data_IF_152861517087
#
_entry.id   IF_152861517087
#
_cell.length_a   1.000
_cell.length_b   1.000
_cell.length_c   1.000
_cell.angle_alpha   90.00
_cell.angle_beta   90.00
_cell.angle_gamma   90.00
#
_symmetry.space_group_name_H-M   'P 1'
#
loop_
_entity.id
_entity.type
_entity.pdbx_description
1 polymer ?
#
# COMPACT_ATOMS: atom_id res chain seq x y z
N UNK A 1 -28.87 3.88 16.87
CA UNK A 1 -27.76 3.98 17.11
C UNK A 1 -26.90 3.50 15.51
N UNK A 2 -27.48 3.58 14.94
CA UNK A 2 -26.53 2.98 13.52
C UNK A 2 -26.20 3.81 12.63
N UNK A 3 -26.83 4.96 12.55
CA UNK A 3 -26.60 5.93 11.94
C UNK A 3 -24.96 6.90 12.09
N UNK A 4 -24.62 7.11 13.35
CA UNK A 4 -23.54 7.91 13.58
C UNK A 4 -22.28 7.64 13.45
N UNK A 5 -22.01 6.13 13.05
CA UNK A 5 -20.28 6.18 12.02
C UNK A 5 -20.61 6.52 10.99
N UNK A 6 -21.43 6.31 9.79
CA UNK A 6 -21.64 6.07 8.81
C UNK A 6 -21.86 7.54 8.37
N UNK A 7 -22.44 8.66 8.58
CA UNK A 7 -22.28 10.15 9.21
C UNK A 7 -21.04 10.66 9.80
N UNK A 8 -20.03 9.97 10.40
CA UNK A 8 -18.91 10.38 10.50
C UNK A 8 -17.95 10.08 9.54
N UNK A 9 -18.22 9.03 9.13
CA UNK A 9 -17.00 8.20 7.75
C UNK A 9 -17.48 9.63 6.68
N UNK A 10 -18.30 9.78 6.25
CA UNK A 10 -19.17 10.46 4.97
C UNK A 10 -19.18 11.90 5.84
N UNK A 11 -18.44 12.55 6.88
CA UNK A 11 -18.71 14.14 7.65
C UNK A 11 -19.65 14.76 7.35
N UNK A 12 -21.29 13.84 7.74
CA UNK A 12 -22.02 14.75 7.85
C UNK A 12 -22.79 15.24 9.02
N UNK A 13 -23.12 16.66 9.67
CA UNK A 13 -22.83 17.39 8.85
C UNK A 13 -20.99 18.24 8.61
N UNK A 14 -20.73 19.14 8.11
CA UNK A 14 -19.56 19.62 7.83
C UNK A 14 -19.26 20.62 9.18
N UNK A 15 -18.36 20.73 9.55
CA UNK A 15 -17.68 21.85 10.02
C UNK A 15 -16.98 22.77 9.59
N UNK A 16 -16.25 22.80 8.09
CA UNK A 16 -15.99 23.60 7.42
C UNK A 16 -16.88 24.15 6.03
N UNK A 17 -16.25 24.96 5.47
CA UNK A 17 -16.95 24.38 3.88
C UNK A 17 -15.44 24.00 3.31
N UNK A 18 -16.18 22.99 1.93
CA UNK A 18 -15.00 22.70 0.88
C UNK A 18 -14.67 23.87 0.07
N UNK A 19 -12.92 23.63 0.15
CA UNK A 19 -12.15 24.53 -1.14
C UNK A 19 -12.38 23.72 -2.21
N UNK A 20 -12.87 24.88 -3.08
CA UNK A 20 -12.72 24.43 -4.56
C UNK A 20 -11.82 23.07 -5.28
N UNK A 21 -10.86 23.33 -4.87
CA UNK A 21 -10.10 21.46 -4.82
C UNK A 21 -10.49 20.45 -4.54
N UNK A 22 -11.58 20.50 -2.83
CA UNK A 22 -11.66 19.40 -2.35
C UNK A 22 -13.03 19.53 -3.23
N UNK A 23 -14.10 19.90 -3.54
CA UNK A 23 -15.57 20.15 -4.27
C UNK A 23 -14.81 19.59 -5.74
N UNK A 24 -14.00 20.12 -6.60
CA UNK A 24 -13.44 19.04 -7.50
C UNK A 24 -13.27 17.65 -7.58
N UNK A 25 -12.52 17.66 -6.54
CA UNK A 25 -12.16 15.90 -5.96
C UNK A 25 -13.22 15.19 -6.01
N UNK A 26 -14.02 15.61 -4.72
CA UNK A 26 -15.38 15.18 -4.60
C UNK A 26 -16.34 14.19 -5.94
N UNK A 27 -16.31 15.60 -6.89
CA UNK A 27 -17.32 15.39 -8.11
C UNK A 27 -16.68 14.71 -9.46
N UNK A 28 -15.51 15.03 -9.83
CA UNK A 28 -14.54 13.83 -10.55
C UNK A 28 -13.99 12.38 -9.34
N UNK A 29 -14.03 12.40 -8.71
CA UNK A 29 -14.06 10.69 -8.19
C UNK A 29 -15.23 10.59 -8.13
N UNK A 30 -17.00 10.86 -8.14
CA UNK A 30 -18.09 10.58 -8.27
C UNK A 30 -18.27 10.18 -9.85
N UNK A 31 -17.93 11.12 -10.43
CA UNK A 31 -18.33 10.66 -11.89
C UNK A 31 -17.56 9.90 -12.57
N UNK A 32 -15.79 9.83 -13.07
CA UNK A 32 -14.79 9.23 -12.85
C UNK A 32 -14.26 8.00 -12.46
N UNK A 33 -14.55 7.79 -11.73
CA UNK A 33 -14.42 6.70 -10.75
C UNK A 33 -15.22 5.77 -10.05
N UNK A 34 -16.58 6.47 -9.69
CA UNK A 34 -17.21 5.86 -9.08
C UNK A 34 -18.52 5.33 -10.16
N UNK A 35 -19.02 6.09 -10.86
CA UNK A 35 -19.66 5.75 -12.19
C UNK A 35 -19.28 5.05 -13.18
N UNK A 36 -18.08 5.52 -13.52
CA UNK A 36 -16.97 5.02 -14.44
C UNK A 36 -17.17 2.96 -13.90
N UNK A 37 -16.49 2.62 -12.55
CA UNK A 37 -16.00 1.62 -12.44
C UNK A 37 -16.98 0.74 -11.93
N UNK A 38 -18.33 1.61 -10.78
CA UNK A 38 -19.24 0.61 -10.79
C UNK A 38 -20.54 0.38 -11.97
N UNK A 39 -20.79 1.69 -12.27
CA UNK A 39 -22.08 1.73 -13.73
C UNK A 39 -21.50 0.94 -14.86
N UNK A 40 -20.22 1.10 -15.39
CA UNK A 40 -19.79 0.40 -16.80
C UNK A 40 -18.64 -0.83 -16.40
N UNK A 41 -17.70 -0.66 -15.90
CA UNK A 41 -16.77 -2.05 -15.57
C UNK A 41 -17.31 -3.33 -14.54
N UNK A 42 -17.94 -2.79 -13.92
CA UNK A 42 -18.05 -3.99 -12.90
C UNK A 42 -19.84 -4.51 -13.54
N UNK A 43 -20.71 -3.33 -13.44
CA UNK A 43 -21.84 -4.30 -13.60
C UNK A 43 -21.80 -4.49 -15.36
N UNK A 44 -21.49 -3.60 -16.61
CA UNK A 44 -21.29 -3.96 -17.82
C UNK A 44 -20.75 -3.94 -18.33
N UNK A 45 -19.36 -4.71 -18.45
CA UNK A 45 -17.97 -5.06 -19.10
C UNK A 45 -18.05 -5.24 -20.49
N UNK A 46 -19.24 -5.69 -21.14
CA UNK A 46 -19.47 -5.33 -22.40
C UNK A 46 -19.55 -4.67 -23.18
N UNK A 47 -20.12 -3.37 -22.41
CA UNK A 47 -19.77 -1.97 -23.06
C UNK A 47 -18.48 -1.63 -23.36
N UNK A 48 -17.77 -1.74 -22.56
CA UNK A 48 -15.95 -1.39 -23.46
C UNK A 48 -15.78 -2.18 -24.35
N UNK A 49 -16.12 -3.69 -24.08
CA UNK A 49 -15.80 -4.84 -25.48
C UNK A 49 -15.60 -3.78 -26.75
N UNK A 50 -16.96 -3.59 -26.78
CA UNK A 50 -17.68 -2.47 -27.97
C UNK A 50 -16.86 -1.59 -28.15
N UNK A 51 -16.94 -0.47 -27.33
CA UNK A 51 -16.17 0.65 -27.36
C UNK A 51 -14.61 0.88 -27.61
N UNK A 52 -13.81 0.08 -26.69
CA UNK A 52 -12.81 -0.10 -26.57
C UNK A 52 -11.98 -1.23 -27.75
N UNK A 53 -12.65 -1.90 -28.24
CA UNK A 53 -12.37 -3.25 -28.94
C UNK A 53 -11.82 -4.25 -28.40
N UNK A 54 -12.15 -4.68 -27.21
CA UNK A 54 -11.23 -5.36 -26.27
C UNK A 54 -11.79 -6.83 -26.84
N UNK A 55 -10.88 -8.15 -26.68
CA UNK A 55 -11.30 -9.25 -27.24
C UNK A 55 -10.93 -9.99 -25.33
N UNK A 56 -12.60 -10.26 -25.04
CA UNK A 56 -12.23 -10.89 -23.60
C UNK A 56 -12.52 -12.20 -23.69
N UNK A 57 -11.08 -13.14 -23.50
CA UNK A 57 -11.39 -14.79 -23.76
C UNK A 57 -11.42 -14.88 -21.96
N UNK A 58 -12.54 -15.89 -21.93
CA UNK A 58 -12.32 -16.69 -20.57
C UNK A 58 -12.63 -16.09 -19.75
N UNK A 59 -12.13 -15.71 -18.39
CA UNK A 59 -11.97 -14.92 -17.40
C UNK A 59 -11.37 -14.03 -17.07
N UNK A 60 -11.22 -13.63 -18.73
CA UNK A 60 -10.98 -12.25 -18.86
C UNK A 60 -11.90 -10.31 -18.25
N UNK A 61 -13.62 -11.29 -18.42
CA UNK A 61 -14.35 -10.74 -17.77
C UNK A 61 -14.51 -9.98 -16.61
N UNK A 62 -14.00 -11.70 -15.79
CA UNK A 62 -13.76 -11.63 -14.55
C UNK A 62 -13.21 -10.08 -13.99
N UNK A 63 -11.53 -10.36 -14.62
CA UNK A 63 -10.81 -9.55 -13.91
C UNK A 63 -10.94 -8.00 -14.18
N UNK A 64 -11.58 -7.76 -15.56
CA UNK A 64 -11.85 -6.62 -15.95
C UNK A 64 -13.37 -5.90 -14.84
N UNK A 65 -14.42 -6.74 -14.92
CA UNK A 65 -15.26 -6.76 -13.07
C UNK A 65 -14.32 -6.12 -11.52
N UNK A 66 -13.55 -7.09 -11.37
CA UNK A 66 -12.36 -6.64 -10.15
C UNK A 66 -11.53 -5.49 -11.02
N UNK A 67 -11.38 -4.90 -11.34
CA UNK A 67 -10.40 -3.42 -11.74
C UNK A 67 -11.77 -2.35 -11.64
N UNK A 68 -12.74 -3.32 -11.86
CA UNK A 68 -14.18 -1.75 -12.10
C UNK A 68 -14.16 -1.79 -10.53
N UNK A 69 -14.21 -2.87 -9.90
CA UNK A 69 -14.67 -2.58 -8.19
C UNK A 69 -12.96 -1.88 -7.44
N UNK A 70 -11.79 -2.21 -8.04
CA UNK A 70 -11.30 -1.38 -7.30
C UNK A 70 -11.17 0.12 -7.76
N UNK A 71 -11.70 0.42 -9.12
CA UNK A 71 -11.59 1.49 -9.67
C UNK A 71 -12.73 2.72 -8.65
N UNK A 72 -13.81 1.97 -8.60
CA UNK A 72 -14.98 2.16 -6.90
C UNK A 72 -14.59 2.32 -5.90
N UNK A 73 -13.95 1.54 -5.34
CA UNK A 73 -12.75 1.83 -4.28
C UNK A 73 -11.93 3.05 -4.37
N UNK A 74 -10.71 3.33 -5.24
CA UNK A 74 -10.69 4.47 -5.21
C UNK A 74 -11.73 5.60 -5.47
N UNK A 75 -12.68 5.74 -5.72
CA UNK A 75 -13.18 6.62 -5.92
C UNK A 75 -13.99 6.95 -4.80
N UNK A 76 -14.15 5.93 -4.08
CA UNK A 76 -14.74 6.26 -2.65
C UNK A 76 -13.69 6.57 -1.80
N UNK A 77 -12.60 6.27 -1.54
CA UNK A 77 -11.34 6.74 -1.08
C UNK A 77 -11.46 8.03 -0.83
N UNK A 78 -11.08 8.79 -2.48
CA UNK A 78 -10.89 10.02 -2.43
C UNK A 78 -11.83 10.74 -2.44
N UNK A 79 -13.34 9.79 -2.51
CA UNK A 79 -14.20 11.21 -2.01
C UNK A 79 -14.46 11.95 -0.35
N UNK A 80 -14.05 10.17 0.57
CA UNK A 80 -14.31 10.38 1.64
C UNK A 80 -13.10 11.45 2.34
N UNK A 81 -11.67 10.87 1.90
CA UNK A 81 -10.58 12.36 1.93
C UNK A 81 -10.99 13.84 1.38
N UNK A 82 -11.55 13.97 0.25
CA UNK A 82 -11.83 15.31 -0.05
C UNK A 82 -12.77 15.88 1.04
N UNK A 83 -14.06 15.12 1.26
CA UNK A 83 -14.60 15.25 2.44
C UNK A 83 -14.57 15.44 4.17
N UNK A 84 -13.66 14.31 4.46
CA UNK A 84 -13.03 15.12 5.54
C UNK A 84 -12.25 16.07 6.27
N UNK A 85 -13.18 15.90 7.74
CA UNK A 85 -13.09 17.17 8.70
C UNK A 85 -11.51 16.60 9.38
N UNK A 86 -11.79 15.35 9.65
CA UNK A 86 -10.80 15.10 10.53
C UNK A 86 -9.57 14.42 10.06
N UNK A 87 -8.60 15.24 9.80
CA UNK A 87 -7.43 14.95 8.95
C UNK A 87 -6.45 16.23 9.44
N UNK A 88 -4.95 15.71 9.83
CA UNK A 88 -4.28 16.86 9.76
C UNK A 88 -3.68 17.84 8.71
N UNK A 89 -3.63 17.48 7.51
CA UNK A 89 -3.13 18.12 6.47
C UNK A 89 -3.97 18.13 5.61
N UNK A 90 -4.87 19.10 4.85
CA UNK A 90 -5.94 19.57 4.28
C UNK A 90 -5.87 19.09 2.94
N UNK A 91 -4.53 18.85 2.30
CA UNK A 91 -4.60 18.33 1.23
C UNK A 91 -4.04 17.19 0.77
N UNK A 92 -3.54 16.81 1.52
CA UNK A 92 -2.23 15.61 1.51
C UNK A 92 -3.20 14.51 0.64
N UNK A 93 -4.07 14.20 0.74
CA UNK A 93 -4.55 12.82 -0.13
C UNK A 93 -5.00 12.99 -1.44
N UNK A 94 -5.22 14.58 -1.58
CA UNK A 94 -5.53 14.82 -2.98
C UNK A 94 -4.47 15.53 -3.63
N UNK A 95 -3.29 15.82 -2.84
CA UNK A 95 -1.97 16.02 -4.13
C UNK A 95 -1.45 14.92 -4.05
N UNK A 96 -1.43 13.47 -3.35
CA UNK A 96 -0.91 12.57 -3.32
C UNK A 96 -1.62 11.68 -4.60
N UNK A 97 -2.83 11.87 -4.59
CA UNK A 97 -4.02 11.44 -6.07
C UNK A 97 -3.05 12.37 -6.95
N UNK A 98 -2.84 13.21 -7.18
CA UNK A 98 -2.19 14.14 -8.58
C UNK A 98 -1.06 12.84 -8.90
N UNK A 99 -0.14 12.92 -8.17
CA UNK A 99 1.34 12.25 -8.42
C UNK A 99 0.84 10.45 -8.65
N UNK A 100 0.16 9.70 -7.82
CA UNK A 100 -0.14 8.72 -8.19
C UNK A 100 -0.74 8.71 -9.63
N UNK A 101 -1.81 9.50 -10.42
CA UNK A 101 -2.05 9.66 -11.66
C UNK A 101 -1.11 9.92 -12.89
N UNK A 102 -0.16 10.92 -12.71
CA UNK A 102 0.40 11.69 -13.31
C UNK A 102 1.78 10.46 -13.38
N UNK A 103 2.49 9.72 -12.41
CA UNK A 103 3.45 9.16 -12.39
C UNK A 103 3.54 7.70 -11.78
N UNK A 104 2.55 6.92 -11.23
CA UNK A 104 2.50 6.08 -10.48
C UNK A 104 1.52 5.46 -11.25
N UNK A 105 0.16 5.55 -12.24
CA UNK A 105 -0.57 4.95 -12.80
C UNK A 105 -0.08 5.05 -14.05
N UNK A 106 -0.09 6.48 -14.72
CA UNK A 106 1.06 5.89 -16.04
C UNK A 106 2.09 5.55 -16.46
N UNK A 107 2.89 5.34 -14.96
CA UNK A 107 3.92 4.85 -15.48
C UNK A 107 3.86 3.15 -15.46
N UNK A 108 2.80 2.73 -14.82
CA UNK A 108 2.40 1.28 -14.31
C UNK A 108 1.47 0.90 -15.92
N UNK A 109 0.85 1.84 -16.21
CA UNK A 109 -0.07 1.07 -17.70
C UNK A 109 1.05 1.74 -19.06
N UNK A 110 1.92 2.57 -19.22
CA UNK A 110 3.26 2.43 -19.77
C UNK A 110 3.70 1.46 -19.68
N UNK A 111 4.39 0.69 -18.58
CA UNK A 111 5.32 -0.82 -18.54
C UNK A 111 4.41 -1.87 -18.93
N UNK A 112 3.10 -2.20 -18.94
CA UNK A 112 2.21 -2.77 -19.17
C UNK A 112 1.98 -2.70 -20.44
N UNK A 113 1.83 -1.61 -21.26
CA UNK A 113 1.92 -1.65 -22.81
C UNK A 113 3.44 -2.09 -23.40
N UNK A 114 4.11 -1.42 -22.62
CA UNK A 114 5.63 -1.83 -23.32
C UNK A 114 5.91 -3.57 -23.40
N UNK A 115 5.08 -3.99 -22.22
CA UNK A 115 5.13 -5.62 -21.99
C UNK A 115 3.71 -6.70 -23.21
N UNK A 116 3.49 -5.34 -23.40
CA UNK A 116 2.26 -6.42 -24.39
C UNK A 116 1.18 -6.95 -23.36
N UNK A 117 1.04 -6.37 -22.05
CA UNK A 117 0.11 -6.89 -21.15
C UNK A 117 -1.14 -6.04 -21.76
N UNK A 118 -1.49 -4.97 -21.77
CA UNK A 118 -2.57 -4.04 -22.01
C UNK A 118 -2.55 -3.74 -23.82
N UNK A 119 -3.91 -3.69 -23.84
CA UNK A 119 -4.11 -3.01 -25.13
C UNK A 119 -3.95 -1.50 -25.07
N UNK A 120 -3.42 -0.82 -26.25
CA UNK A 120 -2.82 0.61 -25.93
C UNK A 120 -4.56 1.67 -25.68
N UNK A 121 -5.83 0.86 -27.17
CA UNK A 121 -7.04 1.28 -26.77
C UNK A 121 -7.41 1.58 -25.49
N UNK A 122 -6.65 0.73 -24.59
CA UNK A 122 -7.35 0.37 -23.11
C UNK A 122 -6.58 1.07 -22.08
N UNK A 123 -5.49 1.29 -21.90
CA UNK A 123 -4.56 2.22 -21.55
C UNK A 123 -4.84 3.47 -21.58
N UNK A 124 -5.14 4.04 -22.70
CA UNK A 124 -5.29 5.45 -23.29
C UNK A 124 -6.44 6.01 -22.55
N UNK A 125 -7.44 5.05 -22.27
CA UNK A 125 -8.75 5.33 -21.99
C UNK A 125 -8.73 5.64 -20.45
N UNK A 126 -7.73 5.60 -19.73
CA UNK A 126 -7.24 5.45 -18.14
C UNK A 126 -6.25 6.75 -17.95
N UNK A 127 -5.71 6.66 -19.02
CA UNK A 127 -4.28 7.37 -18.80
C UNK A 127 -4.80 8.97 -19.18
N UNK A 128 -5.38 8.97 -20.58
CA UNK A 128 -5.80 10.63 -20.57
C UNK A 128 -6.51 11.03 -19.34
N UNK A 129 -7.99 10.69 -19.33
CA UNK A 129 -8.92 11.25 -18.37
C UNK A 129 -8.30 11.35 -16.54
N UNK A 130 -7.32 10.43 -16.43
CA UNK A 130 -6.53 10.73 -15.04
C UNK A 130 -5.84 11.68 -15.32
N UNK A 131 -4.82 12.08 -16.18
CA UNK A 131 -3.71 12.79 -16.22
C UNK A 131 -4.14 14.55 -16.29
N UNK A 132 -5.71 14.23 -17.15
CA UNK A 132 -6.25 15.61 -17.34
C UNK A 132 -7.16 15.92 -16.19
N UNK A 133 -7.55 15.19 -14.93
CA UNK A 133 -8.49 15.06 -13.80
C UNK A 133 -6.91 15.74 -13.06
N UNK A 134 -5.87 15.61 -12.81
CA UNK A 134 -4.69 15.00 -11.94
C UNK A 134 -4.11 16.94 -11.90
N UNK A 135 -4.03 17.17 -13.43
CA UNK A 135 -3.69 18.53 -13.79
C UNK A 135 -4.55 19.37 -13.41
N UNK A 136 -5.86 18.94 -13.56
CA UNK A 136 -7.02 20.06 -13.19
C UNK A 136 -7.20 20.76 -12.00
N UNK A 137 -6.48 19.41 -10.86
CA UNK A 137 -6.61 19.45 -9.54
C UNK A 137 -5.48 20.17 -9.08
N UNK A 138 -4.30 20.18 -10.01
CA UNK A 138 -2.78 20.75 -9.27
C UNK A 138 -2.90 22.13 -9.77
N UNK A 139 -3.96 22.12 -10.62
CA UNK A 139 -3.96 23.94 -11.17
C UNK A 139 -5.31 24.75 -10.21
N UNK A 140 -6.43 23.93 -9.50
CA UNK A 140 -7.15 24.74 -9.04
C UNK A 140 -6.38 24.78 -7.44
N UNK A 141 -6.01 23.79 -7.57
CA UNK A 141 -4.74 24.00 -5.91
C UNK A 141 -4.12 24.81 -5.62
N UNK A 142 -3.41 25.43 -7.09
CA UNK A 142 -2.29 26.13 -7.22
C UNK A 142 -2.79 27.23 -7.48
N UNK A 143 -4.02 27.67 -7.90
CA UNK A 143 -4.86 28.76 -7.77
C UNK A 143 -5.74 29.18 -6.77
N UNK A 144 -5.64 28.42 -5.87
CA UNK A 144 -6.40 28.63 -4.58
C UNK A 144 -5.67 28.14 -3.19
N UNK A 145 -4.26 28.47 -3.06
CA UNK A 145 -3.10 28.51 -1.95
C UNK A 145 -2.28 29.43 -2.58
N UNK A 146 -2.42 30.61 -1.56
CA UNK A 146 -1.50 32.00 -1.47
C UNK A 146 0.17 31.66 -1.88
N UNK A 147 0.58 30.33 -1.28
CA UNK A 147 1.89 30.25 -1.48
C UNK A 147 2.65 29.05 -2.02
N UNK A 148 0.90 28.48 -2.79
CA UNK A 148 1.48 27.30 -3.65
C UNK A 148 2.80 27.63 -4.79
N UNK A 149 3.70 26.39 -4.83
CA UNK A 149 4.89 26.53 -5.10
C UNK A 149 5.29 24.79 -5.09
N UNK A 150 6.27 24.36 -5.64
CA UNK A 150 6.33 22.70 -6.19
C UNK A 150 7.06 22.39 -4.93
N UNK A 151 8.27 22.81 -4.32
CA UNK A 151 8.18 22.96 -2.68
C UNK A 151 7.24 22.25 -1.69
N UNK A 152 6.01 23.20 -1.89
CA UNK A 152 4.71 23.09 -1.12
C UNK A 152 4.04 22.01 -1.51
N UNK A 153 3.97 21.53 -2.72
CA UNK A 153 3.62 20.44 -3.18
C UNK A 153 3.99 19.20 -2.77
N UNK A 154 5.44 18.95 -2.37
CA UNK A 154 5.70 17.60 -2.42
C UNK A 154 5.78 17.63 -0.72
N UNK A 155 6.38 18.87 -0.10
CA UNK A 155 6.14 19.47 1.30
C UNK A 155 4.59 18.52 1.93
N UNK A 156 3.87 18.53 1.22
CA UNK A 156 2.35 18.60 1.67
C UNK A 156 1.98 16.74 1.56
N UNK A 157 2.79 16.23 0.72
CA UNK A 157 2.65 14.64 0.24
C UNK A 157 3.33 14.35 0.92
N UNK A 158 5.06 14.81 1.28
CA UNK A 158 6.00 14.06 1.81
C UNK A 158 5.84 13.32 3.21
N UNK A 159 6.07 15.02 3.89
CA UNK A 159 6.32 15.25 5.23
C UNK A 159 5.38 14.73 6.26
N UNK A 160 3.99 14.20 6.04
CA UNK A 160 3.22 13.03 6.92
C UNK A 160 3.84 12.13 6.83
N UNK A 161 4.28 11.36 5.64
CA UNK A 161 4.67 10.14 6.08
C UNK A 161 6.00 9.84 6.73
N UNK A 162 6.80 10.95 6.42
CA UNK A 162 8.23 10.94 6.82
C UNK A 162 8.50 11.23 8.42
N UNK A 163 7.23 11.56 8.87
CA UNK A 163 7.20 11.92 10.33
C UNK A 163 6.36 10.83 11.12
N UNK A 164 5.92 9.87 10.57
CA UNK A 164 5.46 8.66 10.36
C UNK A 164 5.06 8.81 12.36
N UNK A 165 3.83 9.29 12.14
CA UNK A 165 3.32 9.90 13.44
C UNK A 165 2.53 8.63 14.21
N UNK A 166 2.55 7.51 13.61
CA UNK A 166 1.56 6.11 14.17
C UNK A 166 1.81 5.69 15.22
N UNK A 167 3.26 5.94 16.42
CA UNK A 167 3.43 5.68 17.76
C UNK A 167 2.83 6.36 18.69
N UNK A 168 2.86 8.14 18.03
CA UNK A 168 2.00 8.92 19.09
C UNK A 168 0.64 8.75 18.95
N UNK A 169 -0.17 8.77 18.16
CA UNK A 169 -1.80 8.49 17.88
C UNK A 169 -2.18 7.24 18.37
N UNK A 170 -1.90 6.46 18.12
CA UNK A 170 -2.07 5.28 19.06
C UNK A 170 -2.46 3.72 18.32
N UNK A 171 -2.30 2.57 18.22
CA UNK A 171 -2.01 0.97 17.84
C UNK A 171 -2.31 0.82 16.77
N UNK A 172 -3.72 1.15 16.39
CA UNK A 172 -4.66 1.46 15.24
C UNK A 172 -4.20 2.07 14.01
N UNK A 173 -3.74 3.14 13.66
CA UNK A 173 -3.29 4.22 12.74
C UNK A 173 -2.18 3.27 12.05
N UNK A 174 -0.65 2.94 13.27
CA UNK A 174 0.17 2.26 12.95
C UNK A 174 0.01 0.81 12.31
N UNK A 175 -1.15 0.32 12.04
CA UNK A 175 -1.53 -0.83 11.69
C UNK A 175 -1.67 -0.73 10.56
N UNK A 176 -2.89 0.25 10.66
CA UNK A 176 -3.36 0.71 9.11
C UNK A 176 -2.06 1.33 8.10
N UNK A 177 -1.18 1.39 8.89
CA UNK A 177 0.21 2.22 8.00
C UNK A 177 1.20 0.91 7.54
N UNK A 178 1.39 0.00 8.38
CA UNK A 178 1.60 -0.90 7.83
C UNK A 178 1.26 -2.13 6.98
N UNK A 179 -0.18 -2.25 7.39
CA UNK A 179 -0.96 -3.03 6.62
C UNK A 179 -1.09 -2.15 5.23
N UNK A 180 -1.08 -0.92 4.64
CA UNK A 180 -0.71 -0.12 4.01
C UNK A 180 0.63 -0.51 2.74
N UNK A 181 1.54 -0.41 3.78
CA UNK A 181 2.57 -0.88 3.04
C UNK A 181 2.91 -2.21 3.06
N UNK A 182 2.64 -3.38 3.23
CA UNK A 182 2.59 -4.56 2.88
C UNK A 182 1.46 -4.89 1.51
N UNK A 183 0.14 -4.03 1.60
CA UNK A 183 -0.34 -3.84 0.59
C UNK A 183 0.41 -3.38 -0.94
N UNK A 184 0.74 -2.29 -0.76
CA UNK A 184 1.34 -1.70 -1.70
C UNK A 184 2.49 -2.35 -2.27
N UNK A 185 3.23 -3.08 -1.63
CA UNK A 185 4.13 -3.86 -1.84
C UNK A 185 4.24 -4.88 -2.38
N UNK A 186 3.28 -5.81 -1.59
CA UNK A 186 2.95 -6.88 -2.17
C UNK A 186 2.57 -7.27 -3.51
N UNK A 187 1.42 -6.38 -3.92
CA UNK A 187 0.67 -6.03 -5.10
C UNK A 187 0.90 -5.56 -6.13
N UNK A 188 1.84 -4.66 -5.48
CA UNK A 188 2.70 -4.64 -7.16
C UNK A 188 3.87 -5.01 -7.20
N UNK A 189 4.55 -5.95 -6.84
CA UNK A 189 5.07 -7.18 -7.34
C UNK A 189 4.42 -8.04 -8.13
N UNK A 190 3.30 -8.24 -7.78
CA UNK A 190 2.25 -9.35 -8.88
C UNK A 190 1.76 -8.19 -10.08
N UNK A 191 1.69 -6.72 -10.05
CA UNK A 191 1.92 -6.07 -11.08
C UNK A 191 3.00 -6.37 -12.30
N UNK A 192 4.06 -6.09 -11.73
CA UNK A 192 5.08 -6.12 -12.14
C UNK A 192 5.71 -8.01 -12.69
N UNK A 193 5.44 -8.92 -11.97
CA UNK A 193 5.28 -10.62 -12.20
C UNK A 193 4.14 -11.18 -12.19
N UNK A 194 3.17 -10.69 -13.53
CA UNK A 194 1.87 -11.62 -13.45
C UNK A 194 2.02 -13.29 -13.39
N UNK A 195 3.30 -13.54 -13.80
CA UNK A 195 3.71 -14.87 -14.26
C UNK A 195 3.52 -15.58 -12.74
N UNK A 196 4.40 -15.27 -11.69
CA UNK A 196 4.61 -15.12 -10.07
C UNK A 196 2.91 -15.49 -9.84
N UNK A 197 1.79 -14.32 -10.15
CA UNK A 197 0.89 -14.47 -9.63
C UNK A 197 -0.28 -15.84 -9.79
N UNK A 198 -0.11 -16.01 -11.53
CA UNK A 198 -0.39 -17.26 -11.74
C UNK A 198 0.33 -18.24 -11.40
N UNK A 199 1.50 -18.60 -11.00
CA UNK A 199 1.88 -19.96 -9.77
C UNK A 199 1.31 -19.80 -8.84
N UNK A 200 1.96 -18.92 -8.00
CA UNK A 200 1.64 -18.58 -6.78
C UNK A 200 0.10 -19.02 -5.97
N UNK A 201 -0.91 -18.81 -7.37
CA UNK A 201 -2.51 -18.81 -7.22
C UNK A 201 -2.72 -20.04 -7.96
N UNK A 202 -1.75 -20.19 -8.54
CA UNK A 202 -2.37 -22.11 -9.12
C UNK A 202 -3.45 -21.26 -10.26
N UNK A 203 -3.10 -20.19 -10.83
CA UNK A 203 -4.20 -19.68 -11.93
C UNK A 203 -4.59 -20.32 -13.14
N UNK A 204 -5.25 -20.60 -13.93
CA UNK A 204 -5.39 -21.01 -14.93
C UNK A 204 -4.38 -19.98 -16.08
N UNK A 205 -3.72 -20.95 -17.34
CA UNK A 205 -3.16 -20.37 -18.55
C UNK A 205 -3.67 -18.90 -19.06
N UNK A 206 -2.95 -17.46 -18.76
CA UNK A 206 -3.61 -16.45 -19.42
C UNK A 206 -3.69 -16.38 -20.73
N UNK A 207 -4.78 -16.57 -21.16
CA UNK A 207 -4.81 -15.91 -22.62
C UNK A 207 -5.23 -14.81 -22.91
N UNK A 208 -4.80 -14.22 -24.18
CA UNK A 208 -5.11 -12.60 -24.95
C UNK A 208 -4.74 -11.94 -23.84
N UNK A 209 -5.28 -10.90 -23.17
CA UNK A 209 -4.74 -9.76 -22.36
C UNK A 209 -5.26 -9.96 -21.16
N UNK A 210 -5.53 -11.59 -20.74
CA UNK A 210 -6.17 -11.67 -19.25
C UNK A 210 -5.41 -11.58 -18.20
N UNK A 211 -4.16 -11.88 -18.24
CA UNK A 211 -3.08 -11.75 -17.11
C UNK A 211 -2.65 -9.97 -16.78
N UNK A 212 -3.33 -9.21 -18.07
CA UNK A 212 -2.95 -7.97 -17.88
C UNK A 212 -4.47 -6.98 -17.23
N UNK A 213 -5.35 -7.63 -17.64
CA UNK A 213 -6.40 -7.47 -16.82
C UNK A 213 -6.36 -7.33 -15.59
N UNK A 214 -6.20 -8.73 -15.16
CA UNK A 214 -5.24 -9.20 -13.73
C UNK A 214 -4.55 -8.64 -12.78
N UNK A 215 -3.74 -7.84 -13.63
CA UNK A 215 -2.36 -7.11 -13.10
C UNK A 215 -2.65 -5.59 -13.27
N UNK A 216 -3.79 -5.06 -13.86
CA UNK A 216 -4.33 -3.92 -13.68
C UNK A 216 -5.17 -3.97 -12.65
N UNK A 217 -6.37 -5.10 -12.17
CA UNK A 217 -6.81 -5.04 -10.69
C UNK A 217 -5.52 -4.57 -9.50
N UNK A 218 -4.32 -5.64 -9.72
CA UNK A 218 -3.38 -5.91 -8.74
C UNK A 218 -2.75 -4.30 -8.58
N UNK A 219 -2.39 -3.50 -9.90
CA UNK A 219 -2.45 -2.30 -9.12
C UNK A 219 -3.23 -1.05 -8.77
N UNK A 220 -4.51 -1.35 -8.78
CA UNK A 220 -5.21 -0.78 -7.89
C UNK A 220 -5.58 -0.97 -6.62
N UNK A 221 -5.11 -2.30 -6.26
CA UNK A 221 -5.37 -2.62 -4.86
C UNK A 221 -3.81 -2.54 -4.38
N UNK A 222 -2.89 -1.92 -5.08
CA UNK A 222 -1.41 -1.54 -4.38
C UNK A 222 -1.81 0.04 -4.02
N UNK A 223 -2.50 0.79 -5.45
CA UNK A 223 -2.80 2.17 -5.43
C UNK A 223 -3.50 2.69 -3.76
N UNK A 224 -4.50 1.80 -3.14
CA UNK A 224 -5.42 1.13 -2.33
C UNK A 224 -4.56 1.48 -1.15
N UNK A 225 -3.70 0.76 -1.25
CA UNK A 225 -2.45 0.29 -0.05
C UNK A 225 -1.50 1.79 0.45
N UNK A 226 -1.17 2.32 -0.72
CA UNK A 226 -0.68 3.74 -0.69
C UNK A 226 -1.45 5.18 0.08
N UNK A 227 -2.86 5.12 -0.40
CA UNK A 227 -4.01 5.74 0.35
C UNK A 227 -4.19 5.17 1.88
N UNK A 228 -3.97 4.20 2.29
CA UNK A 228 -3.71 3.31 3.17
C UNK A 228 -2.15 3.82 4.40
N UNK A 229 -1.14 4.33 3.84
CA UNK A 229 0.15 4.70 4.15
C UNK A 229 -0.50 6.73 4.46
N UNK A 230 -1.34 6.97 2.76
CA UNK A 230 -1.07 8.37 3.45
C UNK A 230 -2.73 8.84 4.31
N UNK A 231 -3.54 7.95 4.58
CA UNK A 231 -4.11 8.47 5.23
C UNK A 231 -4.20 8.14 6.87
N UNK A 232 -3.26 6.98 7.04
CA UNK A 232 -2.74 6.59 8.21
C UNK A 232 -1.68 7.74 9.04
N UNK A 233 -0.73 8.15 7.58
CA UNK A 233 0.01 9.46 8.16
C UNK A 233 -0.83 10.67 8.19
N UNK A 234 -1.63 10.75 7.84
CA UNK A 234 -2.76 12.27 8.06
C UNK A 234 -3.52 11.94 9.24
N UNK A 235 -3.52 10.90 9.75
CA UNK A 235 -4.67 10.73 11.19
C UNK A 235 -6.02 10.64 10.78
N UNK A 236 -6.08 10.33 9.41
CA UNK A 236 -7.07 10.50 9.02
C UNK A 236 -8.62 9.32 8.87
N UNK A 237 -9.13 9.88 10.15
CA UNK A 237 -10.09 8.95 11.27
C UNK A 237 -11.57 8.38 10.12
N UNK A 238 -11.97 9.36 8.78
CA UNK A 238 -12.99 9.17 8.16
C UNK A 238 -12.44 7.91 7.31
N UNK A 239 -11.22 8.07 6.62
CA UNK A 239 -10.36 7.15 5.78
C UNK A 239 -10.69 5.73 6.64
N UNK A 240 -10.16 5.92 7.88
CA UNK A 240 -9.91 4.20 8.47
C UNK A 240 -11.41 3.58 8.51
N UNK A 241 -12.14 4.66 8.77
CA UNK A 241 -13.82 3.74 8.50
C UNK A 241 -14.04 3.60 7.24
N UNK A 242 -13.56 4.09 6.01
CA UNK A 242 -13.97 3.52 4.58
C UNK A 242 -13.23 2.54 4.46
N UNK A 243 -12.38 2.46 4.51
CA UNK A 243 -11.39 1.01 4.67
C UNK A 243 -11.69 -0.45 4.97
N UNK A 244 -12.37 0.06 6.21
CA UNK A 244 -13.09 -1.22 6.92
C UNK A 244 -14.53 -1.87 5.97
N UNK A 245 -15.02 -0.48 5.81
CA UNK A 245 -16.54 -0.32 5.15
C UNK A 245 -16.56 -0.68 4.14
N UNK A 246 -15.57 -0.68 2.84
CA UNK A 246 -15.21 -0.79 1.02
C UNK A 246 -15.01 -2.41 1.69
N UNK A 247 -14.15 -2.67 2.15
CA UNK A 247 -13.68 -4.25 2.06
C UNK A 247 -15.16 -5.17 2.80
N UNK A 248 -15.66 -4.72 3.78
CA UNK A 248 -16.98 -6.11 4.04
C UNK A 248 -17.80 -5.44 3.53
N UNK A 249 -18.56 -4.16 2.96
CA UNK A 249 -19.75 -4.05 2.32
C UNK A 249 -19.47 -4.11 0.88
N UNK A 250 -18.48 -4.31 0.07
CA UNK A 250 -18.62 -3.73 -1.56
C UNK A 250 -17.47 -5.11 -1.61
N UNK A 251 -16.28 -5.30 -1.16
CA UNK A 251 -15.74 -6.46 -1.66
C UNK A 251 -15.82 -8.00 -1.07
N UNK A 252 -16.24 -8.11 -0.19
CA UNK A 252 -16.65 -9.50 -0.04
C UNK A 252 -17.85 -9.96 -0.34
N UNK A 253 -18.79 -8.81 -0.95
CA UNK A 253 -19.64 -9.42 -1.62
C UNK A 253 -19.61 -9.80 -2.82
N UNK A 254 -18.99 -8.66 -3.36
CA UNK A 254 -18.28 -8.51 -4.67
C UNK A 254 -17.58 -10.06 -5.12
N UNK A 255 -16.42 -10.70 -4.67
CA UNK A 255 -15.91 -11.52 -4.57
C UNK A 255 -16.65 -12.57 -4.34
N UNK A 256 -17.45 -12.84 -3.83
CA UNK A 256 -18.51 -14.05 -3.73
C UNK A 256 -19.20 -13.95 -4.78
N UNK A 257 -19.94 -12.97 -5.31
CA UNK A 257 -20.83 -13.09 -6.41
C UNK A 257 -19.95 -13.63 -7.55
N UNK A 258 -18.78 -12.82 -8.17
CA UNK A 258 -17.65 -13.31 -9.32
C UNK A 258 -17.61 -14.53 -9.01
N UNK A 259 -16.74 -15.01 -8.13
CA UNK A 259 -16.60 -17.02 -7.92
C UNK A 259 -17.89 -17.48 -8.03
N UNK A 260 -19.18 -17.54 -7.36
CA UNK A 260 -20.59 -18.15 -7.72
C UNK A 260 -20.83 -18.09 -9.47
N UNK A 261 -20.48 -16.93 -9.66
CA UNK A 261 -20.77 -16.77 -11.28
C UNK A 261 -19.88 -17.65 -12.45
N UNK A 262 -19.15 -17.98 -11.60
CA UNK A 262 -17.47 -18.61 -12.13
C UNK A 262 -17.05 -17.80 -13.24
N UNK A 263 -16.71 -16.51 -12.80
CA UNK A 263 -15.81 -14.94 -13.40
C UNK A 263 -14.52 -15.25 -12.48
N UNK A 264 -13.94 -15.61 -11.58
CA UNK A 264 -12.76 -15.69 -10.88
C UNK A 264 -12.40 -17.18 -10.35
N UNK A 265 -11.10 -17.61 -10.44
CA UNK A 265 -10.88 -18.36 -10.05
C UNK A 265 -10.95 -19.26 -8.28
N UNK A 266 -11.05 -20.06 -7.82
CA UNK A 266 -10.95 -20.39 -6.24
C UNK A 266 -9.95 -19.96 -5.74
N UNK A 267 -8.99 -19.70 -6.20
CA UNK A 267 -7.76 -20.17 -5.61
C UNK A 267 -7.59 -18.42 -5.43
N UNK A 268 -7.69 -17.42 -6.09
CA UNK A 268 -7.36 -16.31 -6.26
C UNK A 268 -8.83 -15.58 -5.56
N UNK A 269 -9.91 -16.28 -5.46
CA UNK A 269 -11.36 -15.49 -4.34
C UNK A 269 -10.79 -15.84 -3.51
N UNK A 270 -9.94 -17.39 -2.81
CA UNK A 270 -9.67 -17.51 -1.62
C UNK A 270 -8.67 -16.60 -0.87
N UNK A 271 -7.34 -16.20 -1.93
CA UNK A 271 -6.40 -14.84 -1.17
C UNK A 271 -7.49 -13.59 -1.23
N UNK A 272 -7.67 -13.31 -2.15
CA UNK A 272 -8.60 -11.72 -1.98
C UNK A 272 -9.36 -11.62 -0.75
N UNK A 273 -10.30 -12.81 -0.42
CA UNK A 273 -10.98 -13.00 0.43
C UNK A 273 -10.52 -12.77 1.92
N UNK A 274 -8.78 -13.76 2.05
CA UNK A 274 -8.22 -14.01 2.76
C UNK A 274 -7.30 -12.03 3.28
N UNK A 275 -6.92 -11.55 2.07
CA UNK A 275 -6.39 -10.26 2.46
C UNK A 275 -7.50 -9.21 2.81
N UNK A 276 -8.96 -9.45 2.32
CA UNK A 276 -9.49 -8.81 2.90
C UNK A 276 -9.99 -9.38 4.83
N UNK A 277 -10.41 -10.17 5.05
CA UNK A 277 -11.19 -10.95 6.42
C UNK A 277 -9.42 -10.56 7.14
N UNK A 278 -8.66 -10.81 6.82
CA UNK A 278 -7.42 -11.02 8.02
C UNK A 278 -7.47 -8.88 8.77
N UNK A 279 -7.61 -8.16 8.11
CA UNK A 279 -7.43 -7.40 8.27
C UNK A 279 -8.45 -6.88 9.70
N UNK A 280 -9.66 -7.68 9.45
CA UNK A 280 -10.81 -7.56 10.50
C UNK A 280 -10.27 -8.22 11.98
N UNK A 281 -9.90 -9.56 11.81
CA UNK A 281 -9.00 -9.85 13.41
C UNK A 281 -8.25 -9.01 14.13
N UNK A 282 -7.56 -8.09 13.48
CA UNK A 282 -6.74 -7.73 13.95
C UNK A 282 -7.37 -6.15 14.75
N UNK A 283 -7.69 -5.47 14.24
CA UNK A 283 -8.93 -4.26 14.10
C UNK A 283 -9.95 -4.97 15.50
N UNK A 284 -10.96 -6.10 15.57
CA UNK A 284 -11.21 -6.65 16.33
C UNK A 284 -10.63 -6.55 17.81
N UNK A 285 -9.68 -7.41 17.48
CA UNK A 285 -8.35 -8.11 18.93
C UNK A 285 -8.24 -7.10 19.21
N UNK A 286 -7.32 -5.83 18.52
CA UNK A 286 -7.33 -4.69 19.66
C UNK A 286 -8.04 -3.65 20.20
N UNK A 287 -9.08 -3.59 19.35
CA UNK A 287 -10.22 -3.00 20.54
C UNK A 287 -10.86 -3.87 21.32
N UNK A 288 -10.77 -5.16 21.40
CA UNK A 288 -11.06 -6.16 22.63
C UNK A 288 -9.64 -6.21 23.68
N UNK A 289 -8.57 -5.58 23.27
CA UNK A 289 -7.57 -5.82 24.51
C UNK A 289 -7.13 -4.33 24.65
N UNK A 290 -7.74 -3.36 24.00
CA UNK A 290 -8.04 -1.87 24.46
C UNK A 290 -8.74 -1.76 25.76
N UNK A 291 -10.22 -2.45 25.62
CA UNK A 291 -10.89 -2.72 26.58
C UNK A 291 -10.27 -3.60 27.66
N UNK A 292 -10.06 -4.26 27.77
CA UNK A 292 -9.41 -5.18 28.22
C UNK A 292 -8.53 -4.49 29.25
N UNK A 293 -7.35 -4.31 28.54
CA UNK A 293 -6.21 -3.47 29.06
C UNK A 293 -6.21 -1.97 29.81
N UNK A 294 -7.42 -1.22 29.44
CA UNK A 294 -8.34 -0.01 30.18
C UNK A 294 -8.99 -1.01 31.39
N UNK A 295 -9.53 -1.72 31.48
CA UNK A 295 -10.16 -2.40 32.51
C UNK A 295 -9.16 -3.20 33.56
N UNK A 296 -8.12 -3.55 32.55
CA UNK A 296 -6.50 -4.31 33.89
C UNK A 296 -6.02 -2.90 34.70
N UNK A 297 -5.97 -1.63 34.00
CA UNK A 297 -5.40 -0.48 34.58
C UNK A 297 -5.97 0.40 35.18
N UNK A 298 -7.37 0.08 34.93
CA UNK A 298 -8.29 0.20 36.51
C UNK A 298 -8.30 -0.20 37.67
N UNK A 299 -7.49 -1.67 37.61
CA UNK A 299 -8.07 -2.30 38.75
C UNK A 299 -6.46 -2.59 39.42
N UNK A 300 -5.29 -1.92 38.86
CA UNK A 300 -3.83 -1.72 39.45
C UNK A 300 -3.55 -0.42 39.85
N UNK A 301 -4.00 -0.20 41.03
CA UNK A 301 -3.06 1.35 41.66
C UNK A 301 -1.62 1.29 41.11
N UNK A 302 -1.10 2.02 40.49
CA UNK A 302 0.85 2.23 40.64
C UNK A 302 0.97 3.70 40.62
N UNK A 303 1.99 3.76 41.45
CA UNK A 303 1.85 5.14 41.93
C UNK A 303 3.18 5.61 41.26
N UNK A 304 3.73 4.99 39.39
CA UNK A 304 4.65 5.23 38.73
C UNK A 304 4.18 5.22 37.44
N UNK A 305 4.52 6.09 36.02
CA UNK A 305 3.81 5.94 35.52
C UNK A 305 5.33 5.24 34.43
N UNK A 306 5.08 4.60 33.55
CA UNK A 306 5.89 3.48 32.72
C UNK A 306 5.99 4.35 31.75
N UNK A 307 7.87 4.22 31.79
CA UNK A 307 8.86 4.82 30.66
C UNK A 307 8.70 4.97 29.35
N UNK A 308 8.86 5.44 28.76
CA UNK A 308 8.82 5.27 26.93
C UNK A 308 9.43 4.38 26.44
N UNK A 309 10.32 3.50 27.21
CA UNK A 309 11.45 2.69 26.62
C UNK A 309 10.75 1.52 27.34
N UNK A 310 10.12 1.06 28.30
CA UNK A 310 9.10 -0.23 28.22
C UNK A 310 7.74 -0.52 27.39
N UNK A 311 7.67 0.85 27.39
CA UNK A 311 6.38 1.00 26.34
C UNK A 311 6.68 0.60 24.57
N UNK A 312 7.78 1.07 24.37
CA UNK A 312 8.67 1.12 23.24
C UNK A 312 8.84 -0.67 22.89
N UNK A 313 9.53 -1.33 23.93
CA UNK A 313 10.00 -2.92 24.01
C UNK A 313 9.08 -3.30 23.63
N UNK A 314 7.90 -3.02 24.43
CA UNK A 314 6.37 -4.09 24.52
C UNK A 314 5.64 -3.98 23.15
N UNK A 315 5.59 -2.88 22.23
CA UNK A 315 5.16 -2.49 20.74
C UNK A 315 6.05 -3.83 20.07
N UNK A 316 7.39 -3.30 19.82
CA UNK A 316 8.59 -4.09 19.46
C UNK A 316 8.30 -5.17 19.28
N UNK A 317 8.10 -6.24 20.33
CA UNK A 317 7.45 -7.34 20.37
C UNK A 317 6.21 -8.21 19.38
N UNK A 318 5.64 -6.87 19.91
CA UNK A 318 3.98 -7.17 19.07
C UNK A 318 4.13 -6.84 17.29
N UNK A 319 4.92 -6.24 17.36
CA UNK A 319 5.24 -5.92 15.61
C UNK A 319 6.34 -7.15 15.37
N UNK A 320 7.26 -7.86 15.66
CA UNK A 320 7.77 -8.57 15.97
C UNK A 320 7.02 -10.53 15.82
N UNK A 321 5.74 -9.99 16.54
CA UNK A 321 4.62 -11.50 16.51
C UNK A 321 4.21 -11.81 15.51
N UNK A 322 3.31 -10.17 15.39
CA UNK A 322 2.23 -10.16 13.85
C UNK A 322 2.93 -10.26 12.67
N UNK A 323 4.08 -9.66 12.52
CA UNK A 323 5.04 -9.87 11.25
C UNK A 323 5.34 -10.95 10.91
N UNK A 324 5.87 -11.87 12.12
CA UNK A 324 6.32 -12.75 12.16
C UNK A 324 5.34 -13.93 11.95
N UNK A 325 4.28 -13.45 12.91
CA UNK A 325 3.25 -14.46 12.39
C UNK A 325 2.50 -14.55 11.18
N UNK A 326 2.60 -13.70 10.35
CA UNK A 326 1.95 -13.59 9.28
C UNK A 326 2.98 -13.88 8.04
N UNK A 327 4.66 -14.23 8.16
CA UNK A 327 5.41 -14.65 7.42
C UNK A 327 5.23 -16.28 8.00
N UNK A 328 4.38 -16.48 9.24
CA UNK A 328 4.66 -17.93 9.69
C UNK A 328 3.11 -18.96 8.51
N UNK A 329 2.07 -17.69 8.23
CA UNK A 329 1.23 -18.56 7.75
C UNK A 329 1.35 -18.42 6.31
N UNK A 330 2.45 -17.72 5.69
CA UNK A 330 2.63 -17.73 4.30
C UNK A 330 3.83 -18.12 3.83
N UNK A 331 4.87 -18.13 4.70
CA UNK A 331 5.87 -19.22 5.23
C UNK A 331 6.10 -20.50 3.97
N UNK A 332 5.18 -21.27 4.77
CA UNK A 332 5.67 -23.11 4.18
C UNK A 332 5.53 -23.02 2.33
N UNK A 333 4.91 -22.43 1.96
CA UNK A 333 5.25 -22.24 0.61
C UNK A 333 6.31 -20.98 0.12
N UNK A 334 6.19 -19.95 0.62
CA UNK A 334 7.69 -19.04 0.40
C UNK A 334 8.77 -19.66 0.58
N UNK A 335 9.02 -20.41 1.98
CA UNK A 335 10.33 -21.13 2.29
C UNK A 335 10.41 -22.11 1.00
N UNK A 336 9.63 -22.90 0.72
CA UNK A 336 9.41 -24.48 -0.66
C UNK A 336 10.05 -23.34 -2.21
N UNK A 337 9.30 -22.24 -1.75
CA UNK A 337 9.71 -21.74 -3.16
C UNK A 337 10.94 -20.90 -3.05
N UNK A 338 11.34 -20.39 -2.27
CA UNK A 338 12.75 -19.62 -2.16
C UNK A 338 13.82 -21.08 -2.47
N UNK A 339 13.38 -22.02 -2.01
CA UNK A 339 14.41 -23.33 -2.10
C UNK A 339 14.24 -24.10 -3.30
N UNK A 340 13.10 -23.97 -3.85
CA UNK A 340 13.12 -24.50 -5.69
C UNK A 340 12.82 -23.24 -6.75
N UNK A 341 13.73 -22.16 -6.15
CA UNK A 341 14.32 -21.25 -7.15
C UNK A 341 15.69 -21.64 -7.42
N UNK A 342 16.03 -22.49 -8.48
CA UNK A 342 17.32 -23.06 -9.30
C UNK A 342 18.01 -21.73 -9.80
N UNK A 343 18.59 -21.53 -8.79
CA UNK A 343 19.24 -20.39 -9.28
C UNK A 343 21.35 -20.88 -9.28
N UNK A 344 21.08 -21.65 -10.23
CA UNK A 344 22.00 -22.06 -11.14
C UNK A 344 23.46 -20.92 -10.56
N UNK A 345 24.46 -21.37 -9.61
CA UNK A 345 25.23 -20.53 -9.86
C UNK A 345 25.39 -19.52 -8.47
N UNK A 346 24.74 -19.23 -7.59
CA UNK A 346 24.67 -18.51 -6.16
C UNK A 346 24.93 -19.84 -5.04
N UNK A 347 26.17 -19.65 -4.73
CA UNK A 347 26.73 -21.30 -3.67
C UNK A 347 25.64 -21.16 -2.32
N UNK A 348 25.67 -22.33 -2.28
CA UNK A 348 24.43 -22.50 -0.75
C UNK A 348 24.75 -21.22 0.59
N UNK A 349 26.33 -21.64 0.57
CA UNK A 349 26.34 -20.78 1.64
C UNK A 349 26.34 -18.77 1.62
N UNK A 350 26.18 -18.63 0.45
CA UNK A 350 25.78 -17.16 0.44
C UNK A 350 24.22 -16.92 0.68
N UNK A 351 22.88 -17.73 0.11
CA UNK A 351 21.46 -17.91 0.61
C UNK A 351 21.55 -17.66 2.24
N UNK A 352 22.70 -18.71 2.58
CA UNK A 352 22.27 -18.61 4.25
C UNK A 352 23.10 -17.56 4.53
N UNK A 353 24.20 -17.18 4.33
CA UNK A 353 24.45 -15.59 4.43
C UNK A 353 23.93 -14.60 4.73
N UNK A 354 23.18 -14.24 3.91
CA UNK A 354 21.76 -13.48 3.75
C UNK A 354 21.21 -13.44 4.64
N UNK A 355 20.50 -14.80 4.86
CA UNK A 355 19.32 -14.76 5.86
C UNK A 355 19.87 -14.82 6.88
N UNK A 356 21.08 -15.33 7.55
CA UNK A 356 21.81 -15.17 8.44
C UNK A 356 22.34 -13.78 9.04
N UNK A 357 22.90 -12.72 7.96
CA UNK A 357 23.09 -11.44 8.04
C UNK A 357 21.53 -10.72 8.35
N UNK A 358 20.31 -11.30 8.27
CA UNK A 358 19.59 -10.09 8.55
C UNK A 358 18.79 -10.31 9.89
N UNK A 359 19.39 -11.69 10.60
CA UNK A 359 18.82 -12.62 11.70
C UNK A 359 19.80 -12.13 12.60
N UNK A 360 21.36 -12.16 12.03
CA UNK A 360 22.38 -11.59 12.95
C UNK A 360 22.32 -10.03 13.54
N UNK A 361 22.28 -9.14 12.23
CA UNK A 361 21.51 -7.86 12.56
C UNK A 361 20.75 -7.73 13.30
N UNK A 362 19.50 -8.08 13.40
CA UNK A 362 18.33 -8.10 14.17
C UNK A 362 19.06 -8.67 15.90
N UNK A 363 19.45 -9.91 15.62
CA UNK A 363 20.90 -10.40 17.23
C UNK A 363 21.36 -8.75 17.71
N UNK A 364 22.15 -8.68 16.75
CA UNK A 364 23.10 -7.68 17.22
C UNK A 364 22.55 -6.12 17.90
N UNK A 365 21.59 -6.26 17.10
CA UNK A 365 20.34 -4.70 17.56
C UNK A 365 20.14 -5.60 18.73
N UNK A 366 19.54 -6.64 19.31
CA UNK A 366 18.75 -7.25 20.31
C UNK A 366 19.78 -6.64 21.48
N UNK A 367 21.31 -7.62 21.49
CA UNK A 367 22.08 -7.25 22.39
C UNK A 367 22.87 -5.78 22.22
N UNK A 368 22.92 -4.92 21.68
CA UNK A 368 23.30 -3.82 21.75
C UNK A 368 21.90 -2.77 22.34
N UNK A 369 20.95 -3.05 21.92
CA UNK A 369 19.79 -2.49 22.51
C UNK A 369 19.41 -2.68 24.15
N UNK A 370 20.09 -4.13 24.53
CA UNK A 370 20.16 -4.97 26.16
C UNK A 370 21.17 -4.56 27.26
N UNK A 371 22.51 -4.26 26.52
CA UNK A 371 23.40 -3.50 27.09
C UNK A 371 23.76 -2.12 27.02
N UNK A 372 23.35 -1.93 28.17
CA UNK A 372 22.77 -0.67 28.74
C UNK A 372 23.70 0.51 29.42
N UNK A 373 24.87 1.46 28.45
CA UNK A 373 24.97 2.47 28.65
C UNK A 373 25.57 3.11 27.44
N UNK A 374 25.03 4.71 27.54
CA UNK A 374 25.03 5.79 26.68
C UNK A 374 24.89 5.44 24.57
N UNK A 375 23.80 5.59 25.03
CA UNK A 375 23.54 5.73 23.17
C UNK A 375 22.43 7.75 23.14
N UNK A 376 23.05 8.52 23.43
CA UNK A 376 22.35 9.66 22.63
C UNK A 376 22.88 10.27 21.59
N UNK A 377 23.67 9.50 20.84
CA UNK A 377 24.65 9.98 19.89
C UNK A 377 24.44 9.39 18.51
N UNK A 378 23.58 8.31 18.50
CA UNK A 378 23.45 7.38 17.48
C UNK A 378 21.63 7.34 16.66
N UNK A 379 21.18 8.16 17.30
CA UNK A 379 19.67 8.24 16.46
C UNK A 379 19.68 8.61 15.04
N UNK A 380 20.37 9.63 14.57
CA UNK A 380 20.27 10.15 13.57
C UNK A 380 21.30 9.24 12.41
N UNK A 381 22.36 8.75 13.04
CA UNK A 381 23.24 7.70 12.58
C UNK A 381 22.46 6.41 11.68
N UNK A 382 21.77 5.74 12.95
CA UNK A 382 20.51 5.05 12.80
C UNK A 382 19.74 4.79 11.63
N UNK A 383 18.85 5.97 11.52
CA UNK A 383 18.31 6.82 10.94
C UNK A 383 18.51 6.89 9.43
N UNK A 384 19.95 7.53 9.32
CA UNK A 384 20.66 7.79 7.75
C UNK A 384 21.16 6.27 7.18
N UNK A 385 21.49 5.50 8.01
CA UNK A 385 21.65 3.93 7.91
C UNK A 385 20.77 3.44 7.76
N UNK A 386 19.75 3.17 7.89
CA UNK A 386 18.69 2.83 7.83
C UNK A 386 17.58 3.18 6.12
N UNK A 387 17.68 4.64 6.27
CA UNK A 387 17.06 5.16 5.12
C UNK A 387 17.98 5.06 3.52
N UNK A 388 19.07 4.56 3.85
CA UNK A 388 20.14 4.49 2.64
C UNK A 388 20.49 2.54 2.50
N UNK A 389 19.88 2.09 3.52
CA UNK A 389 20.61 0.62 3.51
C UNK A 389 18.64 0.08 2.91
N UNK A 390 17.61 0.65 3.03
CA UNK A 390 16.54 0.23 2.74
C UNK A 390 15.68 1.28 0.89
N UNK A 391 16.43 2.47 0.70
CA UNK A 391 15.95 2.92 -0.30
C UNK A 391 16.98 2.61 -1.64
N UNK A 392 18.53 2.88 -1.10
CA UNK A 392 19.36 2.54 -2.07
C UNK A 392 19.93 1.16 -2.30
N UNK A 393 19.95 0.30 -1.35
CA UNK A 393 20.73 -0.80 -1.62
C UNK A 393 18.83 -1.44 -2.14
N UNK A 394 18.20 -1.18 -1.46
CA UNK A 394 16.98 -2.04 -2.47
C UNK A 394 16.82 -1.79 -3.99
N UNK A 395 17.15 -0.31 -4.38
CA UNK A 395 17.34 0.08 -5.83
C UNK A 395 18.34 -0.32 -6.61
N UNK A 396 19.48 -0.72 -5.63
CA UNK A 396 20.46 -1.38 -6.71
C UNK A 396 20.65 -2.67 -6.44
N UNK A 397 19.96 -3.77 -5.66
CA UNK A 397 19.48 -4.98 -5.71
C UNK A 397 18.54 -4.97 -6.97
N UNK A 398 17.42 -3.99 -7.04
CA UNK A 398 16.63 -4.19 -8.56
C UNK A 398 17.38 -4.23 -9.41
N UNK A 399 18.03 -3.14 -9.67
CA UNK A 399 19.17 -3.04 -10.73
C UNK A 399 19.80 -4.34 -11.05
N UNK A 400 20.88 -4.68 -10.09
CA UNK A 400 21.30 -5.95 -10.47
C UNK A 400 20.24 -7.42 -10.85
N UNK A 401 19.35 -7.19 -10.00
CA UNK A 401 18.13 -8.12 -10.65
C UNK A 401 17.88 -8.37 -11.77
N UNK A 402 18.04 -7.46 -12.74
CA UNK A 402 17.40 -6.70 -13.74
C UNK A 402 18.44 -6.81 -15.06
N UNK A 403 20.39 -7.12 -14.37
CA UNK A 403 21.18 -7.65 -15.34
C UNK A 403 21.61 -5.75 -15.74
N UNK A 404 20.86 -4.78 -15.07
CA UNK A 404 20.78 -3.20 -15.80
C UNK A 404 22.80 -2.50 -15.59
N UNK A 405 23.10 -2.95 -14.02
CA UNK A 405 24.27 -2.56 -14.12
C UNK A 405 25.40 -3.85 -13.86
N UNK A 406 26.74 -4.04 -14.06
CA UNK A 406 27.35 -5.09 -13.99
C UNK A 406 27.86 -5.05 -12.87
N UNK A 407 27.56 -6.44 -12.13
CA UNK A 407 28.26 -6.74 -10.59
C UNK A 407 29.26 -6.25 -9.75
N UNK A 408 30.22 -6.28 -10.92
CA UNK A 408 31.30 -5.46 -10.43
C UNK A 408 31.60 -3.50 -10.77
N UNK A 409 30.64 -3.09 -10.66
CA UNK A 409 29.82 -1.55 -10.34
C UNK A 409 29.44 -1.56 -9.30
N UNK A 410 28.59 -2.54 -9.00
CA UNK A 410 27.80 -2.53 -7.56
C UNK A 410 28.86 -2.55 -6.48
N UNK A 411 29.76 -3.26 -6.56
CA UNK A 411 30.80 -3.97 -5.85
C UNK A 411 31.58 -2.84 -5.60
N UNK A 412 31.93 -2.05 -6.85
CA UNK A 412 32.88 -0.91 -6.74
C UNK A 412 32.13 0.59 -5.38
N UNK A 413 30.90 0.63 -6.23
CA UNK A 413 30.04 1.90 -5.22
C UNK A 413 29.94 1.21 -3.66
N UNK A 414 29.81 -0.11 -3.51
CA UNK A 414 30.01 -0.63 -1.80
C UNK A 414 31.03 -0.40 -0.97
N UNK A 415 32.17 -0.58 -2.18
CA UNK A 415 33.65 -0.62 -1.67
C UNK A 415 34.04 1.11 -1.40
N UNK A 416 33.10 1.83 -2.64
CA UNK A 416 33.62 3.88 -2.43
C UNK A 416 32.63 4.18 -1.19
N UNK A 417 31.66 3.65 -1.02
CA UNK A 417 31.10 4.19 0.29
C UNK A 417 31.32 3.82 1.38
N UNK A 418 32.03 2.50 1.59
CA UNK A 418 32.60 2.09 2.96
C UNK A 418 33.90 2.48 2.91
N UNK A 419 34.16 3.43 1.92
CA UNK A 419 35.61 4.25 2.45
C UNK A 419 35.45 5.45 2.61
N UNK A 420 34.28 6.13 2.48
CA UNK A 420 33.44 7.06 2.72
C UNK A 420 33.45 7.30 4.29
N UNK A 421 32.99 6.46 5.31
CA UNK A 421 32.48 5.90 6.76
C UNK A 421 33.91 5.85 7.49
N UNK A 422 35.37 5.76 7.09
CA UNK A 422 36.11 5.94 7.63
C UNK A 422 36.77 7.75 8.29
N UNK A 423 36.70 7.60 9.85
CA UNK A 423 37.18 8.89 9.79
C UNK A 423 38.23 9.53 9.50
N UNK A 424 38.78 10.68 9.10
CA UNK A 424 40.01 10.76 8.76
C UNK A 424 40.82 10.68 10.41
N UNK A 425 42.00 9.88 10.01
CA UNK A 425 43.35 9.61 11.19
C UNK A 425 43.84 10.95 11.25
#
# INVERSE_FOLDING_TARGET
MTCDWFKFMVSIPRDEPMTKTERFTQWSCLFAYIARGTGTFLFAPQLWVIILQLDLEDRSEGYIRLAGLGMMEIGLILLIAARSNHKMYRHEELLTSVLGRLVIVDGILLMMILRNMLPLSFALFYMVPDSFLALATLLIWYRETEAASVGAFFSEIFRPILQCRGPKTGGSILVIFCLGIIQLLFWLVLVIRPDLAQRMFHLDPFQGFSGGFLASYFSLVSIHGLYHIVGASNVNRCLSLAFIFYRISLNIPAFIVLFLVDRIERNLFIVLMSFDVQNRKETTYISERKNQALRFMVSIPRDEPMTKTESFTQWSCLFAYIVGGSTFLFAPQLYVIILQLDLEGLSEGYVRLAGLGVIEIGLILLIAARSNHKMYRHEELLTSVLGRLVIVDGILLMMILRNMLPLSFALFYMVLDSSLLSPPC
#
